data_IF_303076769699
#
_entry.id   IF_303076769699
#
_cell.length_a   1.000
_cell.length_b   1.000
_cell.length_c   1.000
_cell.angle_alpha   90.00
_cell.angle_beta   90.00
_cell.angle_gamma   90.00
#
_symmetry.space_group_name_H-M   'P 1'
#
loop_
_entity.id
_entity.type
_entity.pdbx_description
1 polymer ?
#
# COMPACT_ATOMS: atom_id res chain seq x y z
N UNK A 1 -9.69 -11.99 12.78
CA UNK A 1 -9.88 -10.61 13.31
C UNK A 1 -9.13 -9.88 14.29
N UNK A 2 -9.04 -9.13 14.49
CA UNK A 2 -8.31 -8.24 15.63
C UNK A 2 -8.90 -8.29 17.38
N UNK A 3 -8.20 -8.95 18.06
CA UNK A 3 -8.94 -8.49 19.74
C UNK A 3 -8.50 -7.24 19.83
N UNK A 4 -9.37 -6.46 20.05
CA UNK A 4 -9.22 -4.76 20.60
C UNK A 4 -8.41 -4.79 21.88
N UNK A 5 -8.70 -5.75 22.96
CA UNK A 5 -7.85 -5.33 24.08
C UNK A 5 -6.26 -6.14 24.54
N UNK A 6 -6.16 -6.93 23.79
CA UNK A 6 -4.92 -8.11 23.52
C UNK A 6 -3.88 -7.03 22.17
N UNK A 7 -4.63 -6.70 21.12
CA UNK A 7 -3.92 -6.60 20.32
C UNK A 7 -3.09 -7.56 19.15
N UNK A 8 -3.71 -8.91 19.48
CA UNK A 8 -3.41 -9.89 18.54
C UNK A 8 -4.47 -10.40 18.29
N UNK A 9 -4.16 -11.44 16.69
CA UNK A 9 -5.06 -11.46 15.62
C UNK A 9 -5.70 -13.13 16.33
N UNK A 10 -6.85 -13.20 16.01
CA UNK A 10 -7.60 -14.28 16.45
C UNK A 10 -8.80 -14.74 15.59
N UNK A 11 -8.98 -16.26 15.50
CA UNK A 11 -9.63 -16.76 14.65
C UNK A 11 -11.10 -15.57 14.89
N UNK A 12 -11.78 -15.91 13.53
CA UNK A 12 -13.36 -15.70 13.61
C UNK A 12 -14.03 -16.59 14.03
N UNK A 13 -14.94 -16.28 15.36
CA UNK A 13 -15.67 -17.13 16.08
C UNK A 13 -16.94 -17.76 14.95
N UNK A 14 -17.77 -19.04 15.68
CA UNK A 14 -18.41 -19.50 15.03
C UNK A 14 -19.78 -18.58 15.20
N UNK A 15 -19.74 -17.80 15.84
CA UNK A 15 -21.30 -17.08 15.85
C UNK A 15 -21.26 -15.82 14.62
N UNK A 16 -19.57 -15.12 14.88
CA UNK A 16 -19.44 -14.30 13.77
C UNK A 16 -19.61 -14.25 12.22
N UNK A 17 -18.62 -15.98 12.02
CA UNK A 17 -19.31 -16.89 10.68
C UNK A 17 -20.58 -17.04 10.52
N UNK A 18 -21.20 -17.26 11.27
CA UNK A 18 -22.72 -17.51 11.17
C UNK A 18 -23.95 -16.57 10.77
N UNK A 19 -23.33 -14.99 11.38
CA UNK A 19 -24.34 -14.43 11.32
C UNK A 19 -23.35 -13.47 9.58
N UNK A 20 -22.18 -13.90 9.30
CA UNK A 20 -21.57 -12.97 8.36
C UNK A 20 -21.87 -13.70 6.85
N UNK A 21 -21.99 -15.12 6.76
CA UNK A 21 -21.75 -16.03 6.14
C UNK A 21 -22.88 -15.97 5.20
N UNK A 22 -24.07 -15.53 5.80
CA UNK A 22 -25.31 -15.87 4.68
C UNK A 22 -25.45 -14.72 3.85
N UNK A 23 -24.79 -13.77 4.04
CA UNK A 23 -24.36 -12.67 3.10
C UNK A 23 -23.33 -12.89 1.70
N UNK A 24 -22.98 -13.77 2.18
CA UNK A 24 -21.34 -14.60 1.57
C UNK A 24 -22.15 -15.30 -0.20
N UNK A 25 -21.76 -15.02 -1.37
CA UNK A 25 -21.91 -15.94 -2.33
C UNK A 25 -21.14 -17.16 -2.24
N UNK A 26 -21.75 -18.31 -2.59
CA UNK A 26 -21.53 -19.50 -2.31
C UNK A 26 -19.88 -19.74 -3.00
N UNK A 27 -20.29 -19.23 -4.55
CA UNK A 27 -18.93 -19.16 -5.26
C UNK A 27 -18.00 -17.87 -4.92
N UNK A 28 -16.88 -17.51 -5.01
CA UNK A 28 -16.55 -16.07 -4.90
C UNK A 28 -16.51 -15.21 -6.27
N UNK A 29 -17.04 -14.76 -5.77
CA UNK A 29 -17.18 -13.12 -7.36
C UNK A 29 -15.99 -12.13 -7.00
N UNK A 30 -14.61 -12.52 -7.12
CA UNK A 30 -13.48 -11.69 -7.47
C UNK A 30 -13.49 -10.25 -8.29
N UNK A 31 -13.51 -9.15 -7.73
CA UNK A 31 -13.11 -8.17 -8.76
C UNK A 31 -11.98 -8.19 -9.60
N UNK A 32 -11.04 -8.63 -8.78
CA UNK A 32 -9.28 -9.00 -9.32
C UNK A 32 -9.06 -10.51 -9.24
N UNK A 33 -9.21 -10.97 -10.48
CA UNK A 33 -9.17 -12.46 -10.50
C UNK A 33 -7.71 -12.60 -10.04
N UNK A 34 -7.58 -13.92 -9.58
CA UNK A 34 -6.37 -14.09 -8.91
C UNK A 34 -5.26 -14.50 -10.02
N UNK A 35 -5.20 -14.73 -10.74
CA UNK A 35 -4.27 -14.89 -11.95
C UNK A 35 -3.57 -13.49 -12.07
N UNK A 36 -2.77 -12.88 -12.25
CA UNK A 36 -2.19 -11.66 -12.40
C UNK A 36 -2.62 -10.66 -11.25
N UNK A 37 -3.26 -11.08 -10.23
CA UNK A 37 -3.08 -9.96 -9.41
C UNK A 37 -2.16 -9.41 -8.80
N UNK A 38 -1.73 -8.60 -8.80
CA UNK A 38 -0.52 -6.99 -8.07
C UNK A 38 -0.61 -7.34 -6.55
N UNK A 39 -1.81 -7.73 -6.22
CA UNK A 39 -1.89 -7.41 -4.43
C UNK A 39 -1.67 -9.08 -4.48
N UNK A 40 -1.55 -9.70 -4.23
CA UNK A 40 -0.82 -10.99 -4.02
C UNK A 40 0.56 -11.21 -4.24
N UNK A 41 1.68 -10.21 -5.14
CA UNK A 41 2.86 -10.23 -5.14
C UNK A 41 3.28 -9.48 -4.00
N UNK A 42 4.82 -10.27 -3.63
CA UNK A 42 5.52 -9.55 -2.06
C UNK A 42 5.74 -7.94 -2.31
N UNK A 43 5.20 -7.19 -1.95
CA UNK A 43 6.10 -5.76 -1.63
C UNK A 43 7.91 -5.68 -1.20
N UNK A 44 8.81 -5.60 -1.41
CA UNK A 44 9.99 -5.41 -1.14
C UNK A 44 10.39 -4.16 -0.11
N UNK A 45 10.77 -4.67 0.88
CA UNK A 45 11.40 -3.84 2.05
C UNK A 45 12.21 -2.23 1.10
N UNK A 46 11.72 -1.13 0.89
CA UNK A 46 12.86 -0.03 0.62
C UNK A 46 13.83 0.65 1.84
N UNK A 47 15.05 0.46 1.16
CA UNK A 47 16.26 0.53 1.40
C UNK A 47 16.72 1.87 1.91
N UNK A 48 17.07 1.76 2.48
CA UNK A 48 17.59 3.29 3.27
C UNK A 48 19.14 3.75 2.41
N UNK A 49 19.46 4.90 1.84
CA UNK A 49 18.23 6.27 1.76
C UNK A 49 17.25 6.12 0.88
N UNK A 50 16.25 6.52 0.90
CA UNK A 50 15.01 6.87 0.05
C UNK A 50 15.66 7.74 -0.81
N UNK A 51 15.00 7.81 -2.35
CA UNK A 51 15.27 8.75 -2.93
C UNK A 51 14.53 10.02 -2.90
N UNK A 52 13.02 9.71 -2.30
CA UNK A 52 12.66 11.00 -1.99
C UNK A 52 11.71 10.68 -0.62
N UNK A 53 11.95 11.68 0.34
CA UNK A 53 11.54 11.76 2.05
C UNK A 53 10.29 12.79 1.81
N UNK A 54 9.36 12.74 2.72
CA UNK A 54 8.57 13.32 3.82
C UNK A 54 8.49 13.20 5.10
N UNK A 55 9.20 13.91 6.00
CA UNK A 55 9.52 13.62 7.12
C UNK A 55 8.68 14.17 8.32
N UNK A 56 8.14 13.72 9.62
CA UNK A 56 7.38 14.30 10.14
C UNK A 56 6.45 14.85 10.22
N UNK A 57 5.42 14.01 9.15
CA UNK A 57 3.45 13.58 9.24
C UNK A 57 3.03 13.07 10.58
N UNK A 58 2.42 14.35 11.06
CA UNK A 58 0.85 14.09 11.69
C UNK A 58 -0.14 13.86 11.44
N UNK A 59 -0.66 12.84 12.69
CA UNK A 59 -2.16 13.09 12.07
C UNK A 59 -3.22 13.96 12.74
N UNK A 60 -4.16 14.80 11.88
CA UNK A 60 -4.93 15.22 11.85
C UNK A 60 -6.18 14.23 13.26
N UNK A 61 -7.20 15.75 13.59
CA UNK A 61 -7.93 15.34 13.98
C UNK A 61 -9.19 14.06 13.42
N UNK A 62 -9.03 14.73 12.09
CA UNK A 62 -10.55 14.42 11.20
C UNK A 62 -9.63 12.83 10.63
N UNK A 63 -8.38 12.66 10.62
CA UNK A 63 -7.91 11.28 10.58
C UNK A 63 -7.94 10.08 11.31
N UNK A 64 -8.67 10.41 12.78
CA UNK A 64 -9.32 9.36 13.56
C UNK A 64 -10.49 8.54 13.43
N UNK A 65 -10.58 7.41 13.26
CA UNK A 65 -11.79 6.97 13.10
C UNK A 65 -12.33 6.88 14.33
N UNK A 66 -13.46 5.44 14.63
CA UNK A 66 -14.20 5.47 16.11
C UNK A 66 -13.47 4.80 16.63
N UNK A 67 -12.57 3.94 16.60
CA UNK A 67 -11.45 3.42 17.48
C UNK A 67 -10.55 4.33 18.21
N UNK A 68 -10.04 5.77 17.78
CA UNK A 68 -9.32 6.36 18.32
C UNK A 68 -7.76 6.02 17.21
N UNK A 69 -7.82 5.53 16.35
CA UNK A 69 -6.61 4.71 15.39
C UNK A 69 -7.09 5.88 13.98
N UNK A 70 -5.57 6.03 13.38
CA UNK A 70 -5.69 6.49 11.83
C UNK A 70 -6.20 5.99 11.17
N UNK A 71 -7.00 6.05 10.53
CA UNK A 71 -8.22 5.61 9.28
C UNK A 71 -6.78 5.17 8.20
N UNK A 72 -7.25 4.22 7.67
CA UNK A 72 -6.44 3.27 7.09
C UNK A 72 -6.81 4.38 5.50
N UNK A 73 -7.42 4.89 5.28
CA UNK A 73 -7.47 5.96 4.10
C UNK A 73 -6.51 7.07 4.65
N UNK A 74 -6.21 7.77 5.64
CA UNK A 74 -4.98 8.78 6.20
C UNK A 74 -3.71 8.20 5.44
N UNK A 75 -3.13 6.94 5.70
CA UNK A 75 -1.68 6.44 5.42
C UNK A 75 -1.48 6.51 3.66
N UNK A 76 -3.01 6.52 2.54
CA UNK A 76 -2.62 6.54 1.03
C UNK A 76 -2.50 7.94 1.25
N UNK A 77 -2.60 8.95 1.88
CA UNK A 77 -2.49 9.85 1.51
C UNK A 77 -1.01 10.34 1.99
N UNK A 78 -1.06 10.26 3.29
CA UNK A 78 0.84 10.01 3.73
C UNK A 78 1.81 9.19 2.30
N UNK A 79 1.14 7.94 2.23
CA UNK A 79 2.43 7.76 1.03
C UNK A 79 2.92 8.11 -0.54
N UNK A 80 1.58 9.13 -0.56
CA UNK A 80 1.52 10.36 -1.66
C UNK A 80 2.80 11.21 -1.23
N UNK A 81 2.68 11.99 -0.16
CA UNK A 81 3.20 13.19 0.14
C UNK A 81 5.06 12.94 -0.38
N UNK A 82 5.11 11.96 -0.17
CA UNK A 82 6.88 11.50 -0.42
C UNK A 82 6.85 11.53 -2.36
N UNK A 83 6.21 11.49 -2.99
CA UNK A 83 5.93 11.55 -4.17
C UNK A 83 6.67 12.81 -4.95
N UNK A 84 7.35 12.51 -5.95
CA UNK A 84 7.55 13.64 -6.96
C UNK A 84 6.73 14.32 -7.85
N UNK A 85 6.89 15.89 -7.09
CA UNK A 85 5.45 16.40 -8.05
C UNK A 85 5.57 16.15 -9.61
N UNK A 86 6.25 16.07 -9.99
CA UNK A 86 6.76 16.03 -11.52
C UNK A 86 6.12 14.57 -11.87
N UNK A 87 5.77 13.41 -11.12
CA UNK A 87 4.99 12.41 -11.46
C UNK A 87 3.50 12.90 -11.42
N UNK A 88 3.25 13.49 -10.01
CA UNK A 88 2.02 14.04 -9.56
C UNK A 88 1.21 14.96 -10.81
N UNK A 89 2.22 15.55 -11.41
CA UNK A 89 1.16 16.76 -12.50
C UNK A 89 1.27 15.76 -13.63
N UNK A 90 2.48 15.12 -14.00
CA UNK A 90 2.34 14.46 -15.69
C UNK A 90 2.07 13.41 -15.45
N UNK A 91 1.43 12.01 -14.45
CA UNK A 91 1.23 11.04 -14.88
C UNK A 91 -0.17 10.69 -13.85
N UNK A 92 -1.04 9.59 -13.96
CA UNK A 92 -1.75 8.92 -12.97
C UNK A 92 -1.85 8.67 -12.39
N UNK A 93 -2.23 7.65 -11.26
CA UNK A 93 -1.97 6.69 -10.27
C UNK A 93 -2.51 5.84 -10.89
N UNK A 94 -2.57 4.89 -11.91
CA UNK A 94 -2.91 3.35 -12.24
C UNK A 94 -3.14 2.25 -11.64
N UNK A 95 -2.39 1.70 -10.52
CA UNK A 95 -2.93 0.83 -9.48
C UNK A 95 -1.97 1.19 -8.21
N UNK A 96 -2.35 1.05 -7.39
CA UNK A 96 -1.98 0.88 -5.51
C UNK A 96 -2.37 -0.32 -4.78
N UNK A 97 -0.97 -0.72 -4.49
CA UNK A 97 -0.97 -2.18 -3.94
C UNK A 97 -0.77 -1.88 -1.93
N UNK A 98 -1.13 -1.84 -1.10
CA UNK A 98 -0.65 -1.39 -0.05
C UNK A 98 -0.88 -2.87 0.98
N UNK A 99 0.53 -3.01 1.81
CA UNK A 99 0.48 -3.83 2.92
C UNK A 99 0.61 -3.10 4.61
N UNK A 100 -0.67 -3.29 5.14
CA UNK A 100 -0.67 -2.57 6.33
C UNK A 100 0.50 -3.71 7.83
N UNK A 101 0.92 -3.14 8.49
CA UNK A 101 1.43 -3.97 9.43
C UNK A 101 1.55 -3.48 10.88
N UNK A 102 1.32 -1.85 11.23
CA UNK A 102 1.03 -1.27 12.49
C UNK A 102 0.02 -0.30 12.12
N UNK A 103 -0.90 -0.13 13.64
CA UNK A 103 -1.50 1.28 13.54
C UNK A 103 -0.98 2.30 14.29
N UNK A 104 -1.56 3.45 13.64
CA UNK A 104 -1.09 4.52 14.33
C UNK A 104 -1.89 5.44 15.05
N UNK A 105 -1.60 6.30 16.10
CA UNK A 105 -2.22 6.88 17.05
C UNK A 105 -2.47 8.65 16.98
N UNK A 106 -2.97 9.62 17.49
CA UNK A 106 -2.69 10.88 17.32
C UNK A 106 -1.71 11.39 17.50
N UNK A 107 -0.79 10.82 18.59
CA UNK A 107 0.27 11.54 18.92
C UNK A 107 1.30 11.02 18.29
N UNK A 108 1.44 9.64 17.39
CA UNK A 108 2.54 8.77 16.67
C UNK A 108 3.05 10.21 15.32
N UNK A 109 4.15 10.35 15.09
CA UNK A 109 4.39 11.01 14.56
C UNK A 109 5.35 9.89 12.99
N UNK A 110 4.96 10.44 11.73
CA UNK A 110 5.43 9.23 10.59
C UNK A 110 6.36 10.27 9.59
N UNK A 111 7.24 9.15 9.08
CA UNK A 111 8.14 9.06 7.63
C UNK A 111 7.58 8.59 6.60
N UNK A 112 7.63 9.35 5.26
CA UNK A 112 6.94 8.86 4.27
C UNK A 112 8.51 8.87 3.47
N UNK A 113 8.34 7.25 2.76
CA UNK A 113 9.86 7.23 2.22
C UNK A 113 9.02 6.91 0.72
N UNK A 114 9.56 7.28 -0.42
CA UNK A 114 9.53 6.66 -1.78
C UNK A 114 10.96 6.49 -2.70
N UNK A 115 11.05 5.44 -3.41
CA UNK A 115 11.76 5.15 -4.44
C UNK A 115 11.17 4.50 -5.40
N UNK A 116 12.02 4.48 -6.51
CA UNK A 116 11.64 4.00 -8.15
C UNK A 116 11.87 2.28 -8.09
N UNK A 117 10.80 1.51 -8.13
CA UNK A 117 11.17 0.05 -8.39
C UNK A 117 12.10 -0.10 -9.81
N UNK A 118 13.40 -0.70 -9.43
CA UNK A 118 14.03 -1.04 -10.50
C UNK A 118 13.69 -2.20 -10.91
N UNK A 119 13.49 -2.45 -12.02
CA UNK A 119 13.55 -3.73 -12.31
C UNK A 119 15.02 -4.63 -12.13
N UNK A 120 14.55 -5.56 -11.67
CA UNK A 120 15.90 -6.44 -11.32
C UNK A 120 15.98 -7.15 -13.28
N UNK A 121 17.35 -6.64 -13.43
CA UNK A 121 17.88 -7.09 -14.98
C UNK A 121 17.84 -8.59 -14.36
N UNK A 122 16.82 -9.48 -14.64
CA UNK A 122 17.22 -10.87 -14.44
C UNK A 122 17.46 -11.26 -16.03
N UNK A 123 18.56 -11.30 -16.15
CA UNK A 123 19.19 -11.61 -17.41
C UNK A 123 18.92 -13.23 -17.54
N UNK A 124 17.67 -13.69 -18.09
CA UNK A 124 17.72 -14.89 -19.23
C UNK A 124 16.68 -14.61 -20.27
N UNK A 125 16.90 -14.79 -21.56
CA UNK A 125 16.10 -15.43 -22.54
C UNK A 125 14.86 -15.21 -23.24
N UNK A 126 14.45 -14.06 -23.51
CA UNK A 126 13.76 -14.61 -25.01
C UNK A 126 12.32 -14.96 -25.15
N UNK A 127 11.70 -14.32 -25.23
CA UNK A 127 10.33 -14.34 -26.11
C UNK A 127 9.61 -13.12 -26.02
N UNK A 128 9.80 -12.71 -26.98
CA UNK A 128 9.16 -11.67 -27.67
C UNK A 128 7.99 -11.77 -28.44
N UNK A 129 7.13 -12.21 -27.64
CA UNK A 129 5.83 -11.96 -28.34
C UNK A 129 4.60 -11.82 -27.53
N UNK A 130 4.59 -10.56 -26.69
CA UNK A 130 3.22 -10.01 -25.79
C UNK A 130 3.73 -8.73 -24.87
N UNK A 131 2.88 -7.99 -24.80
CA UNK A 131 2.98 -6.62 -24.24
C UNK A 131 4.08 -4.84 -25.02
N UNK A 132 3.48 -4.70 -25.87
CA UNK A 132 3.58 -4.10 -26.38
C UNK A 132 2.58 -2.74 -26.12
N UNK A 133 1.64 -3.03 -25.29
CA UNK A 133 0.49 -2.22 -24.65
C UNK A 133 0.83 -2.24 -23.52
N UNK A 134 1.57 -2.31 -22.66
CA UNK A 134 2.19 -1.71 -21.97
C UNK A 134 2.70 -0.39 -21.99
N UNK A 135 2.74 0.68 -22.10
CA UNK A 135 2.73 2.04 -22.29
C UNK A 135 3.73 2.31 -20.74
N UNK A 136 5.15 2.12 -20.80
CA UNK A 136 5.70 2.74 -19.66
C UNK A 136 5.28 3.08 -18.56
N UNK A 137 4.75 1.97 -17.55
CA UNK A 137 4.10 2.02 -16.37
C UNK A 137 5.68 2.37 -15.00
N UNK A 138 5.59 3.76 -14.80
CA UNK A 138 6.89 3.61 -13.76
C UNK A 138 6.04 3.20 -12.45
N UNK A 139 7.26 2.16 -11.67
CA UNK A 139 6.64 1.30 -10.36
C UNK A 139 7.37 2.53 -9.19
N UNK A 140 6.92 2.50 -8.33
CA UNK A 140 7.54 3.42 -7.05
C UNK A 140 6.91 2.93 -5.84
N UNK A 141 7.96 2.26 -4.71
CA UNK A 141 8.01 1.92 -3.81
C UNK A 141 7.79 2.52 -2.93
N UNK A 142 6.71 2.44 -1.59
CA UNK A 142 6.43 3.11 -0.58
C UNK A 142 6.80 2.79 1.22
N UNK A 143 7.25 3.44 1.66
CA UNK A 143 7.23 2.75 3.07
C UNK A 143 7.22 4.28 4.16
N UNK A 144 6.51 3.18 4.75
CA UNK A 144 5.57 4.61 5.93
C UNK A 144 6.47 3.85 7.66
N UNK A 145 6.92 4.58 8.01
CA UNK A 145 7.56 4.46 9.31
C UNK A 145 7.13 5.49 10.36
N UNK A 146 7.48 4.82 11.85
CA UNK A 146 7.40 6.01 12.78
C UNK A 146 8.79 6.67 12.81
N UNK A 147 8.59 8.20 12.76
CA UNK A 147 9.90 8.55 13.21
C UNK A 147 10.82 8.30 13.73
N UNK A 148 10.35 8.22 15.02
CA UNK A 148 11.09 8.24 16.08
C UNK A 148 11.96 6.59 16.64
N UNK A 149 11.30 5.84 15.99
CA UNK A 149 11.56 4.42 16.13
C UNK A 149 12.45 3.79 14.55
N UNK A 150 11.72 4.15 14.01
CA UNK A 150 12.15 2.98 12.59
C UNK A 150 11.05 2.34 11.98
N UNK A 151 9.77 2.55 13.24
CA UNK A 151 9.48 0.88 13.01
C UNK A 151 8.55 1.11 11.69
N UNK A 152 8.00 -0.11 11.54
CA UNK A 152 7.42 -0.22 9.91
C UNK A 152 5.89 0.13 9.99
N UNK A 153 5.59 0.95 9.09
CA UNK A 153 3.81 1.03 9.47
C UNK A 153 3.29 0.06 8.46
N UNK A 154 3.53 0.86 7.55
CA UNK A 154 2.93 -0.06 6.16
C UNK A 154 3.84 0.68 4.51
N UNK A 155 3.61 -0.48 3.76
CA UNK A 155 4.79 -0.65 2.39
C UNK A 155 3.74 -0.39 1.39
N UNK A 156 3.98 0.34 0.59
CA UNK A 156 2.97 0.62 -0.26
C UNK A 156 3.85 0.33 -2.27
N UNK A 157 2.77 -0.48 -3.17
CA UNK A 157 3.68 -0.12 -4.37
C UNK A 157 2.85 0.47 -4.90
N UNK A 158 3.06 1.65 -5.82
CA UNK A 158 2.03 2.20 -6.96
C UNK A 158 2.68 2.25 -8.02
N UNK A 159 1.94 2.17 -9.30
CA UNK A 159 1.93 2.33 -10.66
C UNK A 159 1.80 3.42 -11.54
N UNK A 160 2.35 4.21 -12.25
CA UNK A 160 1.79 5.59 -12.43
C UNK A 160 1.98 5.07 -14.12
N UNK A 161 0.48 5.58 -14.98
CA UNK A 161 0.22 6.14 -16.60
C UNK A 161 1.11 7.51 -16.73
N UNK A 162 1.72 7.27 -18.00
CA UNK A 162 1.98 8.95 -18.63
C UNK A 162 0.57 9.59 -18.87
N UNK A 163 -0.03 11.09 -18.53
CA UNK A 163 -1.02 11.41 -19.26
C UNK A 163 -0.83 11.70 -20.48
N UNK A 164 -1.64 11.35 -21.51
CA UNK A 164 -1.72 11.65 -23.25
C UNK A 164 -2.54 12.79 -23.35
N UNK A 165 -2.21 13.72 -22.92
CA UNK A 165 -2.55 15.12 -23.48
C UNK A 165 -2.66 15.09 -25.31
#
# INVERSE_FOLDING_TARGET
MMNQDTRRLQRVSDEVREEYLVFCPRTPRLAFPEEDNGSLKKIPKLEDPAEYSRLGLVPRRADLDMNQHVNNVAYIGWVLESMPQEIIDTHELHTITLDYRRECQHDDMVDSLTSPELADDDCTNGSATGKQHERARRPYLHFLRFSGTGLEINRGRTEWRKLVR
#
